data_IF_767824734876
#
_entry.id   IF_767824734876
#
_cell.length_a   1.000
_cell.length_b   1.000
_cell.length_c   1.000
_cell.angle_alpha   90.00
_cell.angle_beta   90.00
_cell.angle_gamma   90.00
#
_symmetry.space_group_name_H-M   'P 1'
#
loop_
_entity.id
_entity.type
_entity.pdbx_description
1 polymer ?
#
# COMPACT_ATOMS: atom_id res chain seq x y z
N UNK A 1 44.53 16.89 -3.88
CA UNK A 1 43.45 16.70 -3.39
C UNK A 1 43.31 16.29 -1.87
N UNK A 2 42.11 16.69 -1.22
CA UNK A 2 42.19 16.40 0.14
C UNK A 2 41.81 15.29 0.60
N UNK A 3 41.41 15.05 2.27
CA UNK A 3 41.15 13.34 2.25
C UNK A 3 39.54 13.60 2.36
N UNK A 4 39.05 14.26 2.10
CA UNK A 4 37.31 14.05 2.53
C UNK A 4 36.96 13.92 0.71
N UNK A 5 37.75 14.76 -0.13
CA UNK A 5 37.63 14.20 -1.34
C UNK A 5 37.84 12.83 -2.05
N UNK A 6 39.25 12.15 -1.55
CA UNK A 6 39.68 11.17 -1.57
C UNK A 6 39.09 10.23 -1.13
N UNK A 7 38.76 10.44 -0.13
CA UNK A 7 37.74 9.41 0.54
C UNK A 7 36.25 9.04 -0.36
N UNK A 8 35.63 10.38 -0.68
CA UNK A 8 34.26 10.16 -1.72
C UNK A 8 34.66 9.67 -3.25
N UNK A 9 36.05 9.39 -3.75
CA UNK A 9 36.67 9.14 -4.34
C UNK A 9 37.19 7.24 -4.79
N UNK A 10 37.09 6.89 -2.90
CA UNK A 10 37.60 5.39 -3.07
C UNK A 10 36.93 4.53 -3.70
N UNK A 11 35.52 4.55 -3.90
CA UNK A 11 34.73 3.38 -4.45
C UNK A 11 35.10 3.52 -6.15
N UNK A 12 34.94 4.44 -6.87
CA UNK A 12 35.71 4.80 -8.07
C UNK A 12 36.77 4.34 -8.62
N UNK A 13 37.82 4.80 -7.86
CA UNK A 13 39.04 4.74 -7.81
C UNK A 13 39.28 2.78 -7.63
N UNK A 14 38.79 2.38 -6.66
CA UNK A 14 38.75 0.86 -6.70
C UNK A 14 37.90 -0.12 -7.99
N UNK A 15 37.00 0.60 -8.66
CA UNK A 15 35.82 0.01 -9.76
C UNK A 15 36.88 0.47 -11.43
N UNK A 16 37.85 1.41 -11.16
CA UNK A 16 38.86 1.99 -12.19
C UNK A 16 37.91 3.50 -13.03
N UNK A 17 37.14 3.96 -12.40
CA UNK A 17 35.72 4.34 -13.05
C UNK A 17 36.21 6.33 -13.18
N UNK A 18 37.53 6.61 -12.65
CA UNK A 18 38.00 7.44 -12.45
C UNK A 18 38.33 7.78 -13.74
N UNK A 19 37.97 9.92 -13.75
CA UNK A 19 39.03 10.32 -15.14
C UNK A 19 40.64 10.54 -14.53
N UNK A 20 41.62 9.95 -15.52
CA UNK A 20 42.52 9.68 -15.66
C UNK A 20 43.48 11.05 -15.03
N UNK A 21 42.72 12.06 -14.53
CA UNK A 21 43.37 13.57 -14.05
C UNK A 21 43.44 13.67 -12.49
N UNK A 22 42.25 12.96 -11.89
CA UNK A 22 41.52 12.67 -10.60
C UNK A 22 42.28 11.37 -9.83
N UNK A 23 42.37 10.33 -10.95
CA UNK A 23 43.60 9.31 -10.80
C UNK A 23 44.42 9.73 -10.18
N UNK A 24 45.38 10.58 -11.06
CA UNK A 24 47.18 10.70 -10.83
C UNK A 24 46.94 11.63 -9.34
N UNK A 25 46.03 12.84 -9.42
CA UNK A 25 46.22 13.41 -8.04
C UNK A 25 45.58 12.63 -6.80
N UNK A 26 44.67 11.36 -7.23
CA UNK A 26 44.78 10.83 -5.91
C UNK A 26 45.81 9.85 -5.94
N UNK A 27 46.42 9.03 -6.47
CA UNK A 27 47.63 8.36 -6.27
C UNK A 27 48.90 9.16 -5.79
N UNK A 28 48.39 10.74 -6.11
CA UNK A 28 49.55 11.54 -5.53
C UNK A 28 49.26 11.74 -3.55
N UNK A 29 48.07 11.88 -3.85
CA UNK A 29 47.25 12.09 -2.30
C UNK A 29 47.74 10.33 -1.35
N UNK A 30 47.36 9.65 -1.74
CA UNK A 30 47.29 8.28 -1.13
C UNK A 30 49.19 7.80 -0.88
N UNK A 31 49.66 8.28 -2.24
CA UNK A 31 51.58 8.16 -1.35
C UNK A 31 51.95 9.32 -0.20
N UNK A 32 51.24 10.44 -0.19
CA UNK A 32 51.44 11.38 1.17
C UNK A 32 50.59 11.44 2.31
N UNK A 33 50.07 10.35 2.05
CA UNK A 33 48.62 10.05 3.47
C UNK A 33 48.96 8.91 3.84
N UNK A 34 49.32 8.72 5.23
CA UNK A 34 49.17 7.34 5.42
C UNK A 34 47.91 6.43 6.21
N UNK A 35 47.07 7.69 6.45
CA UNK A 35 45.62 7.43 6.66
C UNK A 35 44.38 6.80 5.50
N UNK A 36 44.65 7.78 4.36
CA UNK A 36 43.86 7.28 3.70
C UNK A 36 44.29 6.01 2.86
N UNK A 37 46.12 5.87 2.98
CA UNK A 37 46.27 4.87 2.39
C UNK A 37 45.99 3.36 3.30
N UNK A 38 45.76 3.41 4.18
CA UNK A 38 45.01 2.63 5.62
C UNK A 38 43.35 2.19 5.12
N UNK A 39 42.84 3.09 4.56
CA UNK A 39 41.13 3.27 4.53
C UNK A 39 40.98 2.36 3.25
N UNK A 40 42.01 2.84 2.37
CA UNK A 40 41.85 2.24 0.93
C UNK A 40 42.24 0.35 0.76
N UNK A 41 43.71 0.55 1.57
CA UNK A 41 43.60 -0.90 2.12
C UNK A 41 42.77 -1.83 2.55
N UNK A 42 41.87 -1.25 3.75
CA UNK A 42 40.72 -1.89 4.29
C UNK A 42 39.66 -2.17 3.32
N UNK A 43 39.48 -1.15 2.18
CA UNK A 43 38.17 -1.16 1.33
C UNK A 43 38.34 -1.91 0.33
N UNK A 44 39.44 -2.21 -0.37
CA UNK A 44 39.83 -3.16 -1.40
C UNK A 44 39.67 -4.58 -0.46
N UNK A 45 40.25 -5.28 0.81
CA UNK A 45 39.92 -6.11 1.30
C UNK A 45 38.05 -6.45 1.69
N UNK A 46 37.15 -5.93 1.80
CA UNK A 46 36.08 -6.28 1.57
C UNK A 46 35.80 -6.34 0.26
N UNK A 47 36.43 -5.62 -0.54
CA UNK A 47 35.68 -5.85 -2.09
C UNK A 47 36.22 -7.07 -2.46
N UNK A 48 37.30 -7.54 -1.90
CA UNK A 48 38.19 -8.56 -2.56
C UNK A 48 37.37 -10.41 -1.95
N UNK A 49 36.80 -9.69 -0.74
CA UNK A 49 36.08 -10.96 -0.14
C UNK A 49 34.39 -10.92 -0.41
N UNK A 50 33.87 -9.73 -1.00
CA UNK A 50 32.74 -9.93 -1.49
C UNK A 50 32.68 -10.61 -2.83
N UNK A 51 33.84 -9.99 -3.78
CA UNK A 51 33.82 -10.73 -5.27
C UNK A 51 34.02 -12.39 -5.41
N UNK A 52 34.71 -12.94 -4.04
CA UNK A 52 35.16 -14.36 -3.71
C UNK A 52 33.78 -15.20 -3.45
N UNK A 53 32.95 -14.39 -3.24
CA UNK A 53 31.16 -14.79 -2.23
C UNK A 53 30.23 -14.52 -3.65
N UNK A 54 30.67 -14.36 -4.84
CA UNK A 54 29.26 -14.50 -5.96
C UNK A 54 29.24 -15.82 -6.27
N UNK A 55 28.31 -16.44 -5.36
CA UNK A 55 28.04 -18.01 -6.02
C UNK A 55 26.89 -17.67 -7.69
N UNK A 56 27.50 -17.71 -8.42
CA UNK A 56 26.92 -17.72 -9.35
C UNK A 56 25.92 -19.82 -9.25
N UNK A 57 24.70 -19.44 -9.15
CA UNK A 57 24.33 -20.53 -8.87
C UNK A 57 24.40 -21.22 -10.15
N UNK A 58 25.24 -22.90 -10.23
CA UNK A 58 25.38 -23.99 -11.27
C UNK A 58 24.47 -23.91 -12.31
N UNK A 59 24.36 -24.08 -13.10
CA UNK A 59 23.32 -24.09 -14.48
C UNK A 59 22.41 -25.34 -14.26
N UNK A 60 22.85 -26.63 -14.07
CA UNK A 60 22.51 -28.03 -13.25
C UNK A 60 21.55 -27.43 -11.87
N UNK A 61 21.83 -26.55 -11.09
CA UNK A 61 20.36 -26.29 -10.09
C UNK A 61 19.45 -25.22 -10.38
N UNK A 62 19.79 -24.22 -11.55
CA UNK A 62 18.68 -23.72 -12.04
C UNK A 62 17.90 -24.41 -12.72
N UNK A 63 18.40 -25.59 -13.52
CA UNK A 63 17.99 -26.42 -14.50
C UNK A 63 16.90 -27.04 -13.63
N UNK A 64 17.13 -28.06 -12.52
CA UNK A 64 16.75 -28.95 -11.51
C UNK A 64 15.25 -27.68 -10.77
N UNK A 65 15.89 -26.91 -10.15
CA UNK A 65 14.65 -26.01 -9.55
C UNK A 65 13.76 -25.44 -10.40
N UNK A 66 14.16 -25.54 -11.91
CA UNK A 66 12.71 -24.95 -13.14
C UNK A 66 11.78 -26.23 -13.63
N UNK A 67 12.64 -27.47 -13.61
CA UNK A 67 11.79 -29.02 -13.52
C UNK A 67 10.67 -29.18 -12.60
N UNK A 68 10.96 -28.99 -11.37
CA UNK A 68 10.43 -28.89 -10.03
C UNK A 68 9.45 -28.12 -9.92
N UNK A 69 9.77 -26.80 -10.23
CA UNK A 69 8.43 -25.65 -10.40
C UNK A 69 7.24 -26.19 -11.55
N UNK A 70 8.24 -26.46 -12.75
CA UNK A 70 6.94 -27.44 -13.99
C UNK A 70 6.58 -28.28 -13.55
N UNK A 71 6.75 -29.30 -12.54
CA UNK A 71 6.11 -30.51 -12.27
C UNK A 71 5.20 -30.03 -11.64
N UNK A 72 5.13 -29.11 -10.51
CA UNK A 72 4.41 -29.07 -9.18
C UNK A 72 3.06 -27.89 -10.02
N UNK A 73 3.53 -27.20 -11.27
CA UNK A 73 2.55 -26.86 -11.76
C UNK A 73 1.56 -27.66 -12.48
N UNK A 74 2.07 -28.31 -13.44
CA UNK A 74 1.31 -29.47 -13.37
C UNK A 74 0.46 -30.24 -12.60
N UNK A 75 1.19 -30.56 -11.69
CA UNK A 75 -0.04 -31.40 -10.29
C UNK A 75 -1.44 -30.57 -10.22
N UNK A 76 -1.07 -29.25 -9.82
CA UNK A 76 -2.27 -28.27 -9.72
C UNK A 76 -3.29 -27.92 -10.87
N UNK A 77 -2.98 -28.20 -12.47
CA UNK A 77 -3.66 -27.84 -13.57
C UNK A 77 -4.58 -29.35 -13.36
N UNK A 78 -3.88 -30.55 -13.27
CA UNK A 78 -4.92 -32.06 -13.43
C UNK A 78 -5.53 -32.34 -12.32
N UNK A 79 -5.81 -31.44 -11.10
CA UNK A 79 -7.04 -31.76 -10.23
C UNK A 79 -7.61 -31.25 -10.63
N UNK A 80 -8.02 -30.30 -11.29
CA UNK A 80 -9.38 -29.60 -11.77
C UNK A 80 -9.42 -30.12 -13.14
N UNK A 81 -9.49 -30.72 -13.66
CA UNK A 81 -9.69 -31.78 -15.08
C UNK A 81 -10.15 -32.69 -15.12
N UNK A 82 -9.76 -33.86 -14.20
CA UNK A 82 -10.04 -35.20 -13.70
C UNK A 82 -11.95 -35.81 -13.55
N UNK A 83 -12.34 -34.08 -12.42
CA UNK A 83 -13.82 -34.83 -12.44
C UNK A 83 -15.19 -34.69 -13.22
N UNK A 84 -14.34 -33.53 -13.84
CA UNK A 84 -15.38 -33.47 -15.21
C UNK A 84 -15.76 -34.59 -16.18
N UNK A 85 -14.33 -34.53 -17.09
CA UNK A 85 -13.49 -35.87 -17.69
C UNK A 85 -14.60 -36.94 -17.53
N UNK A 86 -14.40 -37.36 -15.85
CA UNK A 86 -14.63 -38.67 -15.70
C UNK A 86 -16.71 -38.67 -15.82
N UNK A 87 -17.20 -37.37 -15.08
CA UNK A 87 -18.71 -37.22 -15.73
C UNK A 87 -19.26 -37.51 -17.29
N UNK A 88 -18.24 -37.03 -18.02
CA UNK A 88 -18.56 -36.74 -19.52
C UNK A 88 -18.48 -38.50 -20.17
N UNK A 89 -17.76 -38.83 -19.64
CA UNK A 89 -17.42 -40.33 -20.11
C UNK A 89 -18.21 -41.09 -20.17
N UNK A 90 -19.50 -41.31 -19.88
CA UNK A 90 -20.43 -42.22 -20.11
C UNK A 90 -21.42 -41.86 -21.44
N UNK A 91 -21.15 -40.23 -21.73
CA UNK A 91 -22.13 -39.51 -22.59
C UNK A 91 -20.95 -40.25 -24.37
N UNK A 92 -20.19 -41.08 -24.55
CA UNK A 92 -20.10 -41.60 -25.73
C UNK A 92 -20.93 -42.04 -26.71
N UNK A 93 -21.94 -41.54 -26.91
CA UNK A 93 -22.50 -42.33 -27.79
C UNK A 93 -22.75 -42.40 -29.23
N UNK A 94 -22.91 -43.73 -29.46
CA UNK A 94 -21.96 -44.32 -30.67
C UNK A 94 -22.92 -44.08 -32.31
N UNK A 95 -23.61 -42.98 -32.33
CA UNK A 95 -24.57 -42.76 -33.65
C UNK A 95 -24.40 -41.32 -34.29
N UNK A 96 -24.08 -40.97 -35.30
CA UNK A 96 -24.22 -39.34 -35.86
C UNK A 96 -26.05 -38.64 -35.21
N UNK A 97 -27.03 -39.37 -35.73
CA UNK A 97 -28.23 -39.34 -35.01
C UNK A 97 -28.39 -38.85 -34.09
N UNK A 98 -27.72 -39.63 -33.08
CA UNK A 98 -28.05 -39.22 -31.50
C UNK A 98 -27.02 -37.87 -31.02
N UNK A 99 -26.20 -37.70 -32.11
CA UNK A 99 -25.22 -36.46 -31.73
C UNK A 99 -25.96 -35.24 -31.89
N UNK A 100 -26.93 -35.17 -32.98
CA UNK A 100 -27.53 -33.93 -33.46
C UNK A 100 -28.66 -34.49 -32.30
N UNK A 101 -28.81 -35.09 -31.61
CA UNK A 101 -30.37 -35.09 -30.60
C UNK A 101 -29.62 -34.44 -29.60
N UNK A 102 -28.44 -34.74 -28.87
CA UNK A 102 -27.84 -34.23 -27.81
C UNK A 102 -27.64 -33.05 -28.26
N UNK A 103 -26.90 -32.77 -29.12
CA UNK A 103 -27.03 -30.71 -28.98
C UNK A 103 -28.19 -30.57 -29.24
N UNK A 104 -29.13 -30.87 -29.74
CA UNK A 104 -30.41 -30.10 -29.05
C UNK A 104 -30.75 -29.92 -28.00
N UNK A 105 -30.71 -31.04 -27.26
CA UNK A 105 -30.72 -31.09 -25.84
C UNK A 105 -30.22 -30.25 -24.81
N UNK A 106 -28.94 -30.10 -25.00
CA UNK A 106 -27.87 -29.51 -24.73
C UNK A 106 -28.29 -27.79 -24.91
N UNK A 107 -28.32 -27.07 -26.27
CA UNK A 107 -29.03 -26.46 -26.26
C UNK A 107 -30.46 -25.98 -25.74
N UNK A 108 -31.12 -26.67 -25.47
CA UNK A 108 -32.24 -26.51 -25.07
C UNK A 108 -32.22 -26.64 -23.35
N UNK A 109 -31.71 -27.27 -22.60
CA UNK A 109 -30.70 -27.36 -21.75
C UNK A 109 -30.36 -25.94 -21.31
N UNK A 110 -29.01 -25.36 -21.90
CA UNK A 110 -28.44 -24.08 -21.70
C UNK A 110 -29.82 -22.83 -21.94
N UNK A 111 -30.30 -23.11 -22.89
CA UNK A 111 -31.67 -22.03 -23.25
C UNK A 111 -32.35 -22.07 -22.07
N UNK A 112 -32.97 -23.32 -21.36
CA UNK A 112 -33.49 -23.32 -20.28
C UNK A 112 -32.95 -23.13 -18.77
N UNK A 113 -31.68 -23.18 -18.69
CA UNK A 113 -30.66 -22.67 -18.00
C UNK A 113 -30.26 -21.35 -17.79
N UNK A 114 -30.13 -20.69 -19.05
CA UNK A 114 -30.06 -19.09 -19.22
C UNK A 114 -31.29 -18.24 -18.94
N UNK A 115 -32.52 -18.68 -18.94
CA UNK A 115 -34.03 -18.58 -18.25
C UNK A 115 -33.86 -18.57 -16.99
N UNK A 116 -33.95 -19.73 -16.24
CA UNK A 116 -34.12 -20.35 -14.40
C UNK A 116 -33.02 -19.70 -14.05
N UNK A 117 -31.44 -19.76 -14.31
CA UNK A 117 -30.32 -18.88 -13.93
C UNK A 117 -30.26 -17.91 -14.48
N UNK A 118 -30.05 -16.76 -13.50
CA UNK A 118 -29.68 -15.35 -14.19
C UNK A 118 -27.76 -15.42 -15.11
N UNK A 119 -29.03 -14.92 -16.17
CA UNK A 119 -27.62 -15.12 -17.17
C UNK A 119 -26.47 -13.83 -16.81
N UNK A 120 -25.28 -14.27 -17.45
CA UNK A 120 -24.23 -13.17 -17.11
C UNK A 120 -24.31 -11.80 -17.62
N UNK A 121 -25.33 -10.81 -17.76
CA UNK A 121 -25.66 -9.41 -17.86
C UNK A 121 -26.45 -9.16 -16.55
N UNK A 122 -26.74 -9.98 -15.63
CA UNK A 122 -27.33 -9.29 -14.52
C UNK A 122 -26.87 -9.98 -13.26
N UNK A 123 -25.76 -10.69 -12.84
CA UNK A 123 -25.54 -11.79 -11.87
C UNK A 123 -25.19 -9.93 -10.97
N UNK A 124 -26.42 -10.12 -9.40
CA UNK A 124 -26.15 -9.36 -8.74
C UNK A 124 -25.63 -10.41 -7.48
N UNK A 125 -24.64 -9.64 -6.61
CA UNK A 125 -23.91 -9.68 -5.68
C UNK A 125 -23.85 -11.22 -4.96
N UNK A 126 -23.61 -12.37 -5.33
CA UNK A 126 -23.58 -13.21 -4.82
C UNK A 126 -22.15 -13.00 -3.76
N UNK A 127 -22.50 -13.51 -2.72
CA UNK A 127 -21.45 -12.98 -1.60
C UNK A 127 -20.46 -14.11 -1.55
N UNK A 128 -19.53 -14.09 -2.63
CA UNK A 128 -18.32 -14.68 -2.73
C UNK A 128 -17.19 -13.82 -1.63
N UNK A 129 -17.10 -13.75 -0.86
CA UNK A 129 -15.63 -13.31 0.26
C UNK A 129 -14.82 -13.30 -1.04
N UNK A 130 -14.30 -12.17 -1.41
CA UNK A 130 -13.39 -11.43 -2.46
C UNK A 130 -12.07 -12.54 -1.19
N UNK A 131 -11.82 -13.54 -2.28
CA UNK A 131 -9.94 -13.61 -2.26
C UNK A 131 -9.45 -12.26 -2.32
N UNK A 132 -8.33 -12.24 -1.26
CA UNK A 132 -7.77 -10.54 -1.32
C UNK A 132 -6.97 -10.93 -2.17
N UNK A 133 -7.41 -9.93 -3.27
CA UNK A 133 -6.96 -9.44 -4.67
C UNK A 133 -6.18 -8.14 -4.28
N UNK A 134 -4.88 -7.94 -4.19
CA UNK A 134 -4.13 -7.13 -3.78
C UNK A 134 -4.44 -6.07 -5.01
N UNK A 135 -4.96 -4.70 -4.58
CA UNK A 135 -5.26 -3.23 -5.25
C UNK A 135 -3.94 -2.57 -5.56
N UNK A 136 -3.68 -2.48 -6.49
CA UNK A 136 -2.18 -2.18 -6.99
C UNK A 136 -2.45 -0.42 -7.55
N UNK A 137 -3.51 0.04 -8.28
CA UNK A 137 -3.65 1.53 -8.67
C UNK A 137 -5.19 1.66 -8.42
N UNK A 138 -5.47 2.63 -8.34
CA UNK A 138 -6.32 3.79 -8.25
C UNK A 138 -6.67 4.56 -8.98
N UNK A 139 -7.71 5.17 -9.75
CA UNK A 139 -7.84 6.52 -10.34
C UNK A 139 -9.52 6.66 -10.65
N UNK A 140 -9.63 8.13 -10.04
CA UNK A 140 -11.21 8.75 -10.49
C UNK A 140 -11.02 9.22 -12.33
N UNK A 141 -11.93 8.70 -12.88
CA UNK A 141 -12.22 9.37 -14.36
C UNK A 141 -13.22 10.79 -14.13
N UNK A 142 -12.90 11.58 -15.22
CA UNK A 142 -13.80 12.89 -15.21
C UNK A 142 -15.55 12.80 -15.41
N UNK A 143 -16.09 11.48 -15.52
CA UNK A 143 -17.01 11.20 -15.76
C UNK A 143 -17.85 10.94 -14.26
N UNK A 144 -16.88 10.37 -13.22
CA UNK A 144 -17.50 10.30 -11.71
C UNK A 144 -17.40 8.80 -11.97
N UNK A 145 -16.48 7.69 -12.89
CA UNK A 145 -16.66 6.43 -12.70
C UNK A 145 -15.00 6.41 -11.70
N UNK A 146 -15.00 5.09 -11.48
CA UNK A 146 -13.26 4.91 -10.98
C UNK A 146 -13.09 3.77 -11.47
N UNK A 147 -11.60 3.42 -12.16
CA UNK A 147 -10.47 2.79 -12.78
C UNK A 147 -9.76 2.09 -11.10
N UNK A 148 -10.14 0.42 -10.96
CA UNK A 148 -9.00 -0.06 -10.30
C UNK A 148 -8.29 -0.86 -10.59
N UNK A 149 -7.13 -0.79 -10.97
CA UNK A 149 -6.31 -1.88 -11.08
C UNK A 149 -6.16 -3.30 -10.17
N UNK A 150 -6.64 -4.37 -10.52
CA UNK A 150 -6.31 -5.62 -9.68
C UNK A 150 -5.29 -6.28 -9.90
N UNK A 151 -4.49 -6.62 -9.10
CA UNK A 151 -3.35 -7.91 -9.34
C UNK A 151 -2.89 -9.03 -8.96
N UNK A 152 -3.90 -9.82 -10.03
CA UNK A 152 -3.94 -11.20 -9.66
C UNK A 152 -2.87 -11.61 -10.83
N UNK A 153 -2.82 -13.47 -11.00
CA UNK A 153 -1.89 -13.96 -11.86
C UNK A 153 -2.12 -13.20 -13.53
N UNK A 154 -2.92 -12.57 -13.68
CA UNK A 154 -2.86 -11.45 -14.62
C UNK A 154 -3.33 -10.19 -14.15
N UNK A 155 -3.42 -9.28 -14.56
CA UNK A 155 -4.13 -7.64 -14.25
C UNK A 155 -5.11 -7.71 -14.87
N UNK A 156 -6.47 -7.39 -13.81
CA UNK A 156 -7.78 -6.63 -14.24
C UNK A 156 -8.06 -5.54 -14.13
N UNK A 157 -8.40 -5.01 -14.72
CA UNK A 157 -9.05 -3.42 -14.70
C UNK A 157 -10.72 -3.80 -14.57
N UNK A 158 -11.14 -2.72 -13.63
CA UNK A 158 -12.65 -2.91 -12.83
C UNK A 158 -12.65 -1.22 -13.18
N UNK A 159 -13.98 -1.21 -13.80
CA UNK A 159 -14.43 -0.07 -14.01
C UNK A 159 -15.47 0.27 -13.27
N UNK A 160 -16.18 1.53 -12.55
CA UNK A 160 -17.45 1.48 -12.30
C UNK A 160 -18.19 2.33 -11.30
N UNK A 161 -19.03 2.85 -11.16
CA UNK A 161 -19.60 4.58 -9.74
C UNK A 161 -19.15 4.13 -8.62
N UNK A 162 -18.56 5.54 -8.32
CA UNK A 162 -18.46 5.41 -6.62
C UNK A 162 -19.85 4.80 -5.89
N UNK A 163 -21.10 5.00 -6.37
CA UNK A 163 -22.20 4.36 -5.42
C UNK A 163 -22.32 3.23 -5.70
N UNK A 164 -21.56 2.14 -6.24
CA UNK A 164 -21.56 0.92 -6.78
C UNK A 164 -20.78 0.17 -5.61
N UNK A 165 -21.58 -0.80 -4.61
CA UNK A 165 -21.27 -1.31 -3.60
C UNK A 165 -19.93 -2.47 -3.58
N UNK A 166 -19.73 -3.18 -5.21
CA UNK A 166 -18.34 -3.57 -5.32
C UNK A 166 -17.02 -2.96 -5.86
N UNK A 167 -17.60 -1.36 -6.05
CA UNK A 167 -15.95 -0.41 -6.17
C UNK A 167 -16.63 0.26 -4.58
N UNK A 168 -17.03 -0.38 -3.52
CA UNK A 168 -17.05 0.52 -2.83
C UNK A 168 -16.15 -0.75 -1.86
N UNK A 169 -16.41 -1.95 -1.69
CA UNK A 169 -15.65 -3.15 -1.18
C UNK A 169 -14.29 -2.81 -1.22
N UNK A 170 -14.11 -2.84 -3.08
CA UNK A 170 -13.14 -2.98 -3.60
C UNK A 170 -11.95 -1.87 -3.01
N UNK A 171 -12.33 -0.34 -2.82
CA UNK A 171 -11.77 0.86 -1.94
C UNK A 171 -11.82 0.43 -0.52
N UNK A 172 -12.39 0.11 -0.01
CA UNK A 172 -12.43 -0.23 1.41
C UNK A 172 -11.42 -1.67 1.62
N UNK A 173 -11.10 -2.19 0.55
CA UNK A 173 -10.14 -3.16 0.67
C UNK A 173 -8.62 -2.54 0.62
N UNK A 174 -8.49 -1.76 -0.46
CA UNK A 174 -7.43 -0.89 -0.72
C UNK A 174 -7.28 -0.20 0.48
N UNK A 175 -8.41 0.56 1.02
CA UNK A 175 -7.62 1.36 1.72
C UNK A 175 -7.34 0.97 2.97
N UNK A 176 -7.48 -0.24 3.45
CA UNK A 176 -6.57 -0.88 4.83
C UNK A 176 -5.97 -2.00 4.66
N UNK A 177 -5.55 -2.58 3.35
CA UNK A 177 -4.61 -4.08 3.07
C UNK A 177 -3.96 -3.98 2.21
N UNK A 178 -3.75 -2.88 1.38
CA UNK A 178 -2.98 -2.46 -0.05
C UNK A 178 -1.77 -1.86 0.94
N UNK A 179 -0.24 -2.80 -0.13
CA UNK A 179 1.08 -2.42 0.69
C UNK A 179 1.42 -0.71 0.19
N UNK A 180 0.98 -0.37 -0.83
CA UNK A 180 1.51 0.91 -1.59
C UNK A 180 0.67 2.04 -0.63
N UNK A 181 1.11 2.74 0.01
CA UNK A 181 0.64 4.29 0.55
C UNK A 181 -0.43 5.13 -0.15
N UNK A 182 0.25 5.03 -1.56
CA UNK A 182 -0.29 5.78 -2.50
C UNK A 182 -1.93 5.40 -2.62
N UNK A 183 -1.95 4.16 -3.01
CA UNK A 183 -3.18 3.64 -3.21
C UNK A 183 -4.02 3.86 -1.91
N UNK A 184 -3.76 3.64 -0.61
CA UNK A 184 -4.45 4.17 0.16
C UNK A 184 -4.83 5.02 0.39
N UNK A 185 -3.66 5.80 0.11
CA UNK A 185 -4.31 7.77 0.01
C UNK A 185 -5.21 8.44 -1.25
N UNK A 186 -5.08 7.44 -1.99
CA UNK A 186 -6.18 7.45 -3.35
C UNK A 186 -7.61 6.55 -2.69
N UNK A 187 -7.58 5.82 -2.17
CA UNK A 187 -8.46 4.90 -1.83
C UNK A 187 -9.18 5.60 -1.02
N UNK A 188 -8.82 6.38 0.09
CA UNK A 188 -9.80 7.35 1.03
C UNK A 188 -9.85 8.12 0.70
N UNK A 189 -9.46 8.90 -0.18
CA UNK A 189 -9.93 10.27 -0.84
C UNK A 189 -11.13 10.05 -1.71
N UNK A 190 -11.04 8.48 -2.39
CA UNK A 190 -12.42 8.58 -3.03
C UNK A 190 -13.55 8.17 -2.02
N UNK A 191 -13.40 7.10 -0.72
CA UNK A 191 -13.85 7.32 0.48
C UNK A 191 -14.67 8.05 0.79
N UNK A 192 -14.22 9.15 0.74
CA UNK A 192 -14.61 10.68 0.94
C UNK A 192 -16.10 11.29 1.43
N UNK A 193 -16.75 10.65 0.07
CA UNK A 193 -18.05 11.02 -0.33
C UNK A 193 -18.91 10.46 0.74
N UNK A 194 -18.32 8.92 0.75
CA UNK A 194 -19.60 7.91 1.58
C UNK A 194 -19.24 8.34 3.27
N UNK A 195 -18.73 9.10 4.25
CA UNK A 195 -18.19 9.15 4.90
C UNK A 195 -19.31 9.02 6.41
N UNK A 196 -20.55 9.10 6.10
CA UNK A 196 -21.52 8.73 6.68
C UNK A 196 -21.91 7.14 6.99
N UNK A 197 -21.53 6.32 6.00
CA UNK A 197 -21.39 5.10 6.24
C UNK A 197 -20.92 4.57 7.20
N UNK A 198 -20.91 4.08 8.01
CA UNK A 198 -20.11 3.44 9.19
C UNK A 198 -18.72 2.79 8.79
N UNK A 199 -19.18 2.31 8.25
CA UNK A 199 -17.94 1.41 7.59
C UNK A 199 -16.24 2.07 7.06
N UNK A 200 -16.71 2.85 6.28
CA UNK A 200 -16.39 4.02 5.92
C UNK A 200 -15.40 5.05 6.52
N UNK A 201 -16.51 5.10 8.20
CA UNK A 201 -15.86 6.31 9.09
C UNK A 201 -14.76 5.23 10.08
N UNK A 202 -14.87 4.38 10.12
CA UNK A 202 -14.52 3.19 11.18
C UNK A 202 -13.22 2.70 9.91
N UNK A 203 -13.05 2.77 8.90
CA UNK A 203 -11.75 2.70 8.12
C UNK A 203 -11.21 3.91 8.22
N UNK A 204 -11.52 5.13 8.08
CA UNK A 204 -10.35 6.43 8.16
C UNK A 204 -10.16 6.63 9.75
N UNK A 205 -11.12 6.38 10.63
CA UNK A 205 -10.05 6.13 11.98
C UNK A 205 -9.51 5.39 12.53
N UNK A 206 -9.41 3.90 11.85
CA UNK A 206 -8.01 2.98 11.58
C UNK A 206 -6.98 3.20 11.24
N UNK A 207 -7.17 4.09 9.89
CA UNK A 207 -6.15 4.75 9.35
C UNK A 207 -5.38 5.83 9.79
N UNK A 208 -6.16 6.55 10.50
CA UNK A 208 -5.50 7.67 11.31
C UNK A 208 -5.07 7.02 13.10
N UNK A 209 -5.34 6.18 13.15
CA UNK A 209 -4.69 5.17 14.32
C UNK A 209 -3.35 4.61 14.21
N UNK A 210 -3.42 3.85 13.34
CA UNK A 210 -2.35 3.07 12.81
C UNK A 210 -1.83 2.41 11.46
N UNK A 211 -1.84 3.51 10.68
CA UNK A 211 -1.34 3.48 9.40
C UNK A 211 0.12 3.92 9.47
N UNK A 212 0.95 3.24 9.12
CA UNK A 212 2.57 3.06 9.64
C UNK A 212 3.26 4.63 8.37
N UNK A 213 2.34 4.96 7.37
CA UNK A 213 2.65 5.85 6.40
C UNK A 213 2.14 7.01 7.11
N UNK A 214 2.65 8.03 7.19
CA UNK A 214 1.98 9.70 7.98
C UNK A 214 1.08 10.68 6.89
N UNK A 215 1.46 10.29 5.58
CA UNK A 215 0.55 10.57 4.41
C UNK A 215 -0.84 10.01 4.56
N UNK A 216 -0.75 9.02 4.46
CA UNK A 216 -2.36 8.21 4.43
C UNK A 216 -3.09 8.47 6.05
N UNK A 217 -1.81 8.85 7.06
CA UNK A 217 -2.96 9.50 8.64
C UNK A 217 -3.65 10.66 8.10
N UNK A 218 -2.35 11.73 7.69
CA UNK A 218 -3.02 13.09 6.81
C UNK A 218 -4.30 12.89 5.98
N UNK A 219 -4.08 11.58 5.03
CA UNK A 219 -5.25 11.91 4.30
C UNK A 219 -6.57 11.63 5.20
N UNK A 220 -6.62 10.63 6.05
CA UNK A 220 -7.40 10.22 6.92
C UNK A 220 -8.07 11.41 7.56
N UNK A 221 -7.11 11.72 8.59
CA UNK A 221 -7.48 13.23 9.09
C UNK A 221 -8.14 14.68 8.53
N UNK A 222 -7.74 14.64 7.32
CA UNK A 222 -8.47 15.33 6.86
C UNK A 222 -9.49 14.93 6.27
N UNK A 223 -10.06 13.85 5.68
CA UNK A 223 -11.23 13.47 5.43
C UNK A 223 -12.04 13.19 6.77
N UNK A 224 -12.04 13.32 7.72
CA UNK A 224 -12.72 13.16 8.81
C UNK A 224 -13.29 14.62 9.34
N UNK A 225 -12.18 15.41 9.05
CA UNK A 225 -12.29 17.02 9.11
C UNK A 225 -14.48 17.28 9.08
N UNK A 226 -14.94 17.33 8.70
CA UNK A 226 -16.54 17.56 8.89
C UNK A 226 -17.41 16.77 9.75
N UNK A 227 -16.59 15.78 10.57
CA UNK A 227 -17.17 14.98 11.51
C UNK A 227 -16.50 15.35 13.01
N UNK A 228 -15.40 16.36 12.93
CA UNK A 228 -14.85 16.38 13.82
C UNK A 228 -15.08 17.00 15.66
N UNK A 229 -16.75 17.31 15.32
CA UNK A 229 -17.57 17.47 16.82
C UNK A 229 -18.14 16.44 16.83
N UNK A 230 -17.97 15.02 16.19
CA UNK A 230 -18.33 13.52 16.79
C UNK A 230 -17.57 13.21 17.80
N UNK A 231 -18.25 12.69 19.29
CA UNK A 231 -17.10 12.38 20.43
C UNK A 231 -16.65 10.77 19.57
N UNK A 232 -16.70 9.99 19.19
CA UNK A 232 -15.40 9.13 18.58
C UNK A 232 -14.49 9.32 17.67
N UNK A 233 -14.86 10.35 16.44
CA UNK A 233 -13.95 11.08 15.68
C UNK A 233 -12.67 11.92 16.57
N UNK A 234 -13.83 12.78 17.79
CA UNK A 234 -12.73 13.69 18.17
C UNK A 234 -11.96 13.12 19.15
N UNK A 235 -12.20 11.97 20.14
CA UNK A 235 -11.51 10.87 20.71
C UNK A 235 -10.08 10.57 20.02
N UNK A 236 -10.10 9.92 18.95
CA UNK A 236 -9.04 9.73 17.34
C UNK A 236 -8.08 10.61 17.26
N UNK A 237 -8.81 12.19 17.06
CA UNK A 237 -7.92 13.61 16.85
C UNK A 237 -7.42 13.65 18.24
N UNK A 238 -7.78 13.61 19.00
CA UNK A 238 -7.13 13.70 20.75
C UNK A 238 -5.99 12.81 20.64
N UNK A 239 -6.35 11.66 20.44
CA UNK A 239 -5.34 10.80 20.79
C UNK A 239 -3.82 11.32 19.57
N UNK A 240 -4.15 11.15 18.45
CA UNK A 240 -3.28 11.25 16.97
C UNK A 240 -2.85 12.68 17.61
N UNK A 241 -3.24 13.69 17.96
CA UNK A 241 -2.84 15.19 18.76
C UNK A 241 -1.78 14.62 19.60
N UNK A 242 -1.76 13.74 20.23
CA UNK A 242 -0.72 13.35 21.85
C UNK A 242 -0.05 12.56 21.53
N UNK A 243 0.05 11.39 20.54
CA UNK A 243 0.72 10.04 20.18
C UNK A 243 0.90 10.28 18.95
N UNK A 244 0.93 10.90 17.94
CA UNK A 244 1.14 10.70 16.67
C UNK A 244 2.64 11.13 16.76
N UNK A 245 3.30 10.25 15.80
CA UNK A 245 5.17 10.27 15.44
C UNK A 245 5.40 11.73 14.82
N UNK A 246 4.42 11.59 13.76
CA UNK A 246 4.93 12.89 12.51
C UNK A 246 4.05 14.61 13.30
N UNK A 247 5.13 15.50 13.50
CA UNK A 247 4.51 16.73 14.10
C UNK A 247 3.72 17.01 13.21
N UNK A 248 3.60 17.15 11.91
CA UNK A 248 2.64 17.64 11.05
C UNK A 248 1.04 16.68 11.39
N UNK A 249 1.32 15.27 11.09
CA UNK A 249 -0.57 15.16 11.58
C UNK A 249 -0.84 15.85 13.23
N UNK A 250 0.15 15.98 14.12
CA UNK A 250 -0.57 16.33 15.13
C UNK A 250 -1.06 18.12 15.03
N UNK A 251 -0.04 18.80 14.39
CA UNK A 251 -0.57 19.84 14.03
C UNK A 251 -2.11 20.14 13.45
N UNK A 252 -1.64 19.19 12.45
CA UNK A 252 -3.08 19.31 11.76
C UNK A 252 -4.54 18.77 12.62
N UNK A 253 -4.14 17.97 13.58
CA UNK A 253 -5.25 17.44 14.88
C UNK A 253 -5.70 18.76 15.54
N UNK A 254 -4.42 19.61 16.05
CA UNK A 254 -4.85 21.02 16.30
C UNK A 254 -5.61 21.22 15.96
N UNK A 255 -6.26 21.62 14.21
CA UNK A 255 -6.66 22.60 13.67
C UNK A 255 -8.03 21.84 13.35
N UNK A 256 -7.80 20.67 13.08
CA UNK A 256 -9.38 19.98 13.29
C UNK A 256 -10.11 20.00 14.50
N UNK A 257 -9.22 19.64 15.71
CA UNK A 257 -10.34 19.54 17.04
C UNK A 257 -10.50 21.32 17.29
N UNK A 258 -9.72 22.20 16.74
CA UNK A 258 -10.24 23.68 16.98
C UNK A 258 -11.06 24.11 16.19
N UNK A 259 -11.70 23.73 14.95
CA UNK A 259 -12.82 23.84 14.45
C UNK A 259 -13.92 23.11 14.62
N UNK A 260 -13.82 21.84 15.28
CA UNK A 260 -14.72 20.53 15.79
C UNK A 260 -15.81 21.33 17.05
N UNK A 261 -14.94 21.83 18.51
CA UNK A 261 -15.38 22.64 19.00
C UNK A 261 -14.58 23.49 19.78
N UNK A 262 -13.91 24.38 19.89
CA UNK A 262 -12.89 25.15 19.86
C UNK A 262 -12.96 25.51 21.53
N UNK A 263 -14.24 25.18 22.29
CA UNK A 263 -14.57 25.17 23.95
C UNK A 263 -14.49 23.67 25.06
N UNK A 264 -13.76 22.75 24.14
CA UNK A 264 -13.74 21.88 24.80
C UNK A 264 -12.37 21.79 25.51
N UNK A 265 -13.09 21.53 26.93
CA UNK A 265 -12.09 21.21 28.16
C UNK A 265 -10.83 20.13 27.99
N UNK A 266 -11.28 19.10 27.09
CA UNK A 266 -10.56 18.05 26.89
C UNK A 266 -9.58 18.11 25.86
N UNK A 267 -9.57 19.30 24.62
CA UNK A 267 -8.61 19.85 24.24
C UNK A 267 -7.57 20.71 24.55
N UNK A 268 -8.07 21.59 25.66
CA UNK A 268 -7.30 22.76 26.64
C UNK A 268 -6.78 21.71 27.59
N UNK A 269 -6.62 20.63 27.90
CA UNK A 269 -5.63 19.69 29.03
C UNK A 269 -4.82 18.93 27.98
N UNK A 270 -5.43 18.56 26.68
CA UNK A 270 -4.82 18.12 25.51
C UNK A 270 -3.14 18.58 25.27
N UNK A 271 -4.12 20.06 24.75
CA UNK A 271 -2.74 21.16 24.13
C UNK A 271 -1.97 21.42 25.38
N UNK A 272 -2.39 21.21 27.10
CA UNK A 272 -1.56 21.36 28.11
C UNK A 272 -0.50 20.38 28.16
N UNK A 273 -0.82 19.24 28.30
CA UNK A 273 0.32 18.31 27.88
C UNK A 273 0.86 18.03 26.52
N UNK A 274 0.76 18.36 25.68
CA UNK A 274 1.33 19.09 24.46
C UNK A 274 2.07 19.90 24.24
N UNK A 275 2.06 21.34 25.73
CA UNK A 275 3.58 22.16 25.20
C UNK A 275 4.67 21.83 26.66
N UNK A 276 4.33 20.80 27.36
CA UNK A 276 5.26 19.57 28.03
C UNK A 276 6.21 18.79 27.66
N UNK A 277 5.82 18.47 26.54
CA UNK A 277 6.40 17.25 25.76
C UNK A 277 6.75 17.46 24.29
N UNK A 278 5.89 18.24 24.07
CA UNK A 278 6.55 18.77 22.43
C UNK A 278 7.76 19.32 21.92
N UNK A 279 8.58 18.61 21.26
CA UNK A 279 9.61 19.20 20.66
C UNK A 279 9.83 19.94 19.11
N UNK A 280 8.40 20.24 18.47
CA UNK A 280 8.55 20.75 17.43
C UNK A 280 7.88 22.30 18.23
N UNK A 281 8.63 22.99 17.46
CA UNK A 281 8.75 24.48 17.88
C UNK A 281 7.03 25.25 17.34
N UNK A 282 6.74 24.53 15.98
CA UNK A 282 5.72 25.29 15.27
C UNK A 282 4.38 24.81 15.81
N UNK A 283 4.18 23.07 16.03
CA UNK A 283 2.98 22.73 16.87
C UNK A 283 3.08 23.22 17.99
N UNK A 284 4.14 23.73 18.95
CA UNK A 284 3.92 24.18 20.39
C UNK A 284 3.60 25.57 20.01
N UNK A 285 3.79 26.28 19.36
CA UNK A 285 3.53 27.83 19.08
C UNK A 285 2.31 27.30 18.71
N UNK A 286 1.64 26.65 17.65
CA UNK A 286 0.11 26.71 17.30
C UNK A 286 -0.32 26.31 18.96
N UNK A 287 -0.43 25.27 19.43
CA UNK A 287 -1.22 25.15 20.74
C UNK A 287 -1.10 26.03 21.65
N UNK A 288 0.13 26.57 21.52
CA UNK A 288 -0.41 28.02 22.79
C UNK A 288 -0.98 28.96 22.27
N UNK A 289 -1.09 29.07 20.96
CA UNK A 289 -1.98 29.85 20.08
C UNK A 289 -3.47 29.70 20.14
N UNK A 290 -3.54 28.37 20.03
CA UNK A 290 -5.18 27.95 20.57
C UNK A 290 -5.46 28.12 22.06
N UNK A 291 -4.59 27.69 23.02
CA UNK A 291 -5.07 27.87 24.26
C UNK A 291 -5.37 29.33 25.22
N UNK A 292 -4.33 30.18 24.46
CA UNK A 292 -4.42 31.35 24.43
C UNK A 292 -6.05 31.81 23.90
N UNK A 293 -6.16 31.59 22.51
CA UNK A 293 -7.93 31.47 22.36
C UNK A 293 -8.94 31.34 23.11
N UNK A 294 -8.98 30.58 23.78
CA UNK A 294 -9.61 29.52 24.38
C UNK A 294 -9.58 30.05 26.08
N UNK A 295 -8.86 31.30 26.46
CA UNK A 295 -8.87 31.92 27.90
C UNK A 295 -8.64 31.21 28.68
N UNK A 296 -7.67 29.37 28.28
CA UNK A 296 -7.28 28.55 29.04
C UNK A 296 -5.92 29.04 29.75
N UNK A 297 -5.91 29.22 31.06
CA UNK A 297 -4.31 29.83 31.47
C UNK A 297 -3.51 28.96 31.35
N UNK A 298 -2.29 29.47 30.67
CA UNK A 298 -1.27 29.07 30.70
C UNK A 298 -0.15 28.24 31.46
N UNK A 299 -1.02 28.84 33.00
CA UNK A 299 -0.65 28.95 34.20
C UNK A 299 -1.07 27.71 34.91
N UNK A 300 -0.74 26.97 35.05
CA UNK A 300 -0.21 25.51 36.26
C UNK A 300 0.11 24.49 36.13
N UNK A 301 1.57 24.17 36.79
CA UNK A 301 2.29 23.01 36.41
C UNK A 301 3.70 23.16 35.49
#
# INVERSE_FOLDING_TARGET
MNCVECENNFVFYLYGELPPEVEESMEQHLNGCPGCRANETRLAKVHRAIEVERLEPSLELLSACRQDLADSLRSVTQQSDSGWRRWLGPFGMPGWSWRLAGCAALVAVGFLAARVLPGPGASGFESGQPVVSSVSHVEKMGDGSVRIVLQDSVARELSGRLDDQAVQSLLLTAARNTVDPAVRVDALDLLRGGISTPEVRDTLLEALRQDPNDGVRMKALESLRPLAGEPNVRAVLLDALREDRNAMVRANAVDVLTMGNAQNSELAGALQELMQREENLDVRRQGQRVLRSMNASLETF
#
